data_IF_731073172817
#
_entry.id   IF_731073172817
#
_cell.length_a   1.000
_cell.length_b   1.000
_cell.length_c   1.000
_cell.angle_alpha   90.00
_cell.angle_beta   90.00
_cell.angle_gamma   90.00
#
_symmetry.space_group_name_H-M   'P 1'
#
loop_
_entity.id
_entity.type
_entity.pdbx_description
1 polymer ?
#
# COMPACT_ATOMS: atom_id res chain seq x y z
N UNK A 1 -11.97 11.22 6.53
CA UNK A 1 -13.64 10.23 6.89
C UNK A 1 -14.61 10.63 6.21
N UNK A 2 -15.21 10.77 5.63
CA UNK A 2 -15.14 10.49 4.19
C UNK A 2 -16.83 10.51 3.24
N UNK A 3 -16.80 11.17 2.12
CA UNK A 3 -17.97 10.97 1.11
C UNK A 3 -18.49 9.99 0.75
N UNK A 4 -18.30 8.72 1.75
CA UNK A 4 -18.68 7.55 2.07
C UNK A 4 -19.90 7.20 2.71
N UNK A 5 -20.35 8.42 3.50
CA UNK A 5 -21.88 9.02 4.34
C UNK A 5 -22.65 9.72 3.56
N UNK A 6 -21.90 10.53 3.06
CA UNK A 6 -22.78 11.24 2.17
C UNK A 6 -23.93 10.29 0.57
N UNK A 7 -23.28 9.83 0.20
CA UNK A 7 -23.17 8.37 -0.71
C UNK A 7 -24.62 7.49 -0.28
N UNK A 8 -24.28 7.20 1.05
CA UNK A 8 -25.20 6.18 1.96
C UNK A 8 -26.84 7.17 2.14
N UNK A 9 -27.20 8.32 2.37
CA UNK A 9 -27.66 9.30 2.52
C UNK A 9 -28.56 9.14 0.62
N UNK A 10 -27.79 9.74 -0.20
CA UNK A 10 -28.48 9.32 -1.32
C UNK A 10 -29.39 8.16 -1.74
N UNK A 11 -28.52 6.80 -1.40
CA UNK A 11 -29.46 5.59 -1.66
C UNK A 11 -30.94 5.55 -0.92
N UNK A 12 -30.65 6.39 0.51
CA UNK A 12 -31.41 6.43 1.57
C UNK A 12 -32.77 7.61 1.31
N UNK A 13 -32.32 8.56 -0.03
CA UNK A 13 -33.12 9.48 -0.28
C UNK A 13 -34.32 9.25 -1.85
N UNK A 14 -33.68 8.24 -1.84
CA UNK A 14 -34.30 7.26 -3.21
C UNK A 14 -33.63 7.40 -4.57
N UNK A 15 -32.56 8.00 -4.87
CA UNK A 15 -31.34 8.60 -6.03
C UNK A 15 -31.18 7.31 -6.36
N UNK A 16 -31.25 6.10 -7.36
CA UNK A 16 -31.45 5.41 -8.54
C UNK A 16 -29.75 6.00 -8.62
N UNK A 17 -28.62 4.88 -8.43
CA UNK A 17 -26.76 4.91 -8.81
C UNK A 17 -27.34 3.35 -9.93
N UNK A 18 -27.24 3.49 -10.91
CA UNK A 18 -27.04 2.33 -11.81
C UNK A 18 -25.76 1.25 -11.80
N UNK A 19 -26.26 0.27 -11.52
CA UNK A 19 -25.15 -0.93 -11.26
C UNK A 19 -24.12 -1.37 -12.46
N UNK A 20 -22.69 -0.95 -11.73
CA UNK A 20 -21.74 -1.50 -12.14
C UNK A 20 -21.20 -2.66 -12.02
N UNK A 21 -21.04 -3.71 -13.39
CA UNK A 21 -20.56 -5.29 -12.92
C UNK A 21 -19.52 -5.89 -12.26
N UNK A 22 -19.00 -5.18 -11.21
CA UNK A 22 -18.05 -5.34 -10.44
C UNK A 22 -17.77 -4.49 -9.43
N UNK A 23 -17.76 -5.44 -8.12
CA UNK A 23 -17.06 -6.55 -7.97
C UNK A 23 -16.87 -7.94 -7.34
N UNK A 24 -18.68 -8.40 -7.52
CA UNK A 24 -19.17 -8.83 -6.27
C UNK A 24 -19.06 -10.59 -6.66
N UNK A 25 -18.42 -10.69 -7.85
CA UNK A 25 -18.04 -12.23 -8.46
C UNK A 25 -16.09 -11.98 -8.01
N UNK A 26 -15.46 -11.61 -7.39
CA UNK A 26 -14.41 -11.53 -6.97
C UNK A 26 -13.88 -13.07 -6.23
N UNK A 27 -14.61 -13.51 -4.91
CA UNK A 27 -14.15 -14.66 -4.86
C UNK A 27 -14.31 -16.33 -5.98
N UNK A 28 -15.67 -16.01 -6.59
CA UNK A 28 -15.91 -17.21 -7.79
C UNK A 28 -14.73 -16.89 -8.75
N UNK A 29 -14.39 -15.78 -8.92
CA UNK A 29 -13.34 -16.10 -9.87
C UNK A 29 -12.19 -16.30 -9.67
N UNK A 30 -11.72 -15.88 -7.74
CA UNK A 30 -10.37 -16.25 -7.38
C UNK A 30 -10.45 -18.62 -7.01
N UNK A 31 -11.68 -18.82 -6.82
CA UNK A 31 -11.68 -20.36 -6.82
C UNK A 31 -11.77 -20.87 -7.93
N UNK A 32 -12.46 -20.04 -9.07
CA UNK A 32 -12.47 -20.70 -10.57
C UNK A 32 -10.79 -20.81 -10.54
N UNK A 33 -9.95 -19.74 -10.49
CA UNK A 33 -8.74 -19.45 -11.01
C UNK A 33 -7.62 -20.51 -10.00
N UNK A 34 -8.23 -20.78 -9.25
CA UNK A 34 -7.16 -21.78 -8.26
C UNK A 34 -7.60 -23.27 -8.19
N UNK A 35 -8.98 -23.40 -8.73
CA UNK A 35 -9.03 -24.82 -9.24
C UNK A 35 -9.14 -25.49 -10.64
N UNK A 36 -9.28 -24.49 -11.31
CA UNK A 36 -8.86 -25.18 -12.56
C UNK A 36 -7.22 -24.46 -13.67
N UNK A 37 -6.38 -24.56 -12.09
CA UNK A 37 -4.45 -25.12 -12.44
C UNK A 37 -3.65 -26.41 -11.56
N UNK A 38 -5.00 -27.14 -11.72
CA UNK A 38 -4.59 -28.64 -11.02
C UNK A 38 -3.85 -29.12 -12.35
N UNK A 39 -3.85 -28.76 -13.80
CA UNK A 39 -3.16 -28.94 -14.95
C UNK A 39 -2.15 -28.65 -15.07
N UNK A 40 -2.32 -27.41 -14.45
CA UNK A 40 -0.88 -26.00 -14.75
C UNK A 40 0.25 -26.18 -13.83
N UNK A 41 0.00 -26.65 -12.46
CA UNK A 41 1.06 -26.79 -11.57
C UNK A 41 1.58 -28.22 -12.20
N UNK A 42 0.87 -29.42 -12.30
CA UNK A 42 1.43 -30.45 -12.96
C UNK A 42 2.56 -30.22 -14.13
N UNK A 43 1.90 -29.45 -15.23
CA UNK A 43 2.88 -28.93 -16.38
C UNK A 43 3.91 -27.98 -15.84
N UNK A 44 4.02 -27.51 -15.00
CA UNK A 44 5.19 -26.63 -13.96
C UNK A 44 6.11 -27.72 -13.60
N UNK A 45 5.54 -28.12 -12.58
CA UNK A 45 6.37 -29.64 -12.07
C UNK A 45 7.21 -30.09 -12.80
N UNK A 46 6.39 -31.05 -13.96
CA UNK A 46 6.79 -31.67 -14.93
C UNK A 46 7.90 -31.05 -15.65
N UNK A 47 7.95 -29.91 -16.18
CA UNK A 47 9.27 -28.67 -16.04
C UNK A 47 9.97 -28.92 -15.31
N UNK A 48 9.72 -28.39 -13.91
CA UNK A 48 10.94 -28.53 -12.90
C UNK A 48 11.39 -29.82 -12.98
N UNK A 49 11.29 -30.89 -13.26
CA UNK A 49 11.89 -32.02 -13.76
C UNK A 49 13.35 -31.80 -14.09
N UNK A 50 12.82 -31.79 -15.83
CA UNK A 50 13.73 -31.50 -16.69
C UNK A 50 14.97 -30.83 -16.60
N UNK A 51 14.88 -29.48 -15.82
CA UNK A 51 15.65 -28.67 -15.33
C UNK A 51 16.60 -29.34 -14.00
N UNK A 52 15.71 -30.25 -12.54
CA UNK A 52 16.26 -30.62 -11.86
C UNK A 52 17.31 -31.57 -12.27
N UNK A 53 17.25 -32.72 -13.25
CA UNK A 53 17.86 -33.37 -13.50
C UNK A 53 19.14 -33.19 -14.78
N UNK A 54 18.80 -31.98 -15.36
CA UNK A 54 19.91 -30.91 -16.00
C UNK A 54 20.87 -30.44 -15.79
N UNK A 55 20.22 -29.91 -14.51
CA UNK A 55 21.62 -28.84 -13.53
C UNK A 55 21.80 -29.39 -12.10
N UNK A 56 21.58 -30.47 -11.49
CA UNK A 56 21.91 -30.86 -10.41
C UNK A 56 21.79 -32.61 -10.69
N UNK A 57 22.69 -33.28 -9.52
CA UNK A 57 23.33 -34.33 -10.00
C UNK A 57 22.33 -35.52 -9.32
N UNK A 58 21.18 -35.55 -10.04
CA UNK A 58 19.74 -36.35 -9.48
C UNK A 58 19.18 -36.76 -11.00
N UNK A 59 18.88 -37.97 -11.02
CA UNK A 59 18.56 -38.73 -12.15
C UNK A 59 18.45 -40.56 -11.79
N UNK A 60 17.32 -40.70 -12.73
CA UNK A 60 17.67 -42.54 -12.79
C UNK A 60 18.45 -43.17 -13.01
N UNK A 61 19.97 -42.81 -13.56
CA UNK A 61 20.88 -43.00 -13.84
C UNK A 61 22.03 -43.11 -12.75
N UNK A 62 21.59 -42.66 -11.95
CA UNK A 62 22.56 -42.54 -10.35
C UNK A 62 21.84 -43.71 -8.88
N UNK A 63 23.34 -43.88 -8.34
CA UNK A 63 22.30 -44.72 -7.36
C UNK A 63 21.66 -44.01 -6.40
N UNK A 64 21.11 -44.63 -5.73
CA UNK A 64 19.76 -44.09 -5.07
C UNK A 64 20.85 -43.34 -3.73
N UNK A 65 21.74 -43.52 -2.98
CA UNK A 65 22.52 -43.44 -1.48
C UNK A 65 23.02 -41.44 -2.25
N UNK A 66 23.80 -41.78 -3.75
CA UNK A 66 23.89 -40.21 -4.78
C UNK A 66 23.18 -39.66 -4.22
N UNK A 67 21.56 -39.92 -4.99
CA UNK A 67 20.45 -39.00 -5.36
C UNK A 67 20.06 -38.46 -3.77
N UNK A 68 19.73 -39.21 -2.89
CA UNK A 68 19.53 -39.05 -1.16
C UNK A 68 20.52 -38.07 -0.96
N UNK A 69 21.65 -38.32 -0.87
CA UNK A 69 22.64 -36.86 -0.30
C UNK A 69 22.57 -35.83 -0.97
N UNK A 70 22.91 -35.82 -2.42
CA UNK A 70 22.58 -34.73 -3.28
C UNK A 70 21.46 -33.93 -3.28
N UNK A 71 19.94 -34.72 -3.15
CA UNK A 71 18.95 -33.84 -2.74
C UNK A 71 18.74 -33.21 -1.94
N UNK A 72 19.22 -34.19 -0.52
CA UNK A 72 19.40 -33.45 0.94
C UNK A 72 20.28 -32.11 1.37
N UNK A 73 21.81 -32.13 0.56
CA UNK A 73 22.25 -31.26 -0.13
C UNK A 73 21.27 -29.74 -0.34
N UNK A 74 20.90 -30.13 -1.60
CA UNK A 74 20.47 -28.92 -1.95
C UNK A 74 19.53 -28.36 -1.55
N UNK A 75 18.44 -29.24 -0.72
CA UNK A 75 17.78 -28.65 0.65
C UNK A 75 17.83 -27.82 1.27
N UNK A 76 19.33 -28.50 2.34
CA UNK A 76 19.26 -28.16 3.39
C UNK A 76 19.74 -26.53 3.71
N UNK A 77 20.62 -25.73 2.29
CA UNK A 77 20.94 -24.82 1.69
C UNK A 77 20.21 -24.00 1.30
N UNK A 78 19.19 -24.42 0.45
CA UNK A 78 18.73 -24.07 -0.43
C UNK A 78 19.62 -23.91 -1.17
N UNK A 79 20.18 -24.45 -1.60
CA UNK A 79 21.49 -24.67 -2.76
C UNK A 79 21.03 -24.42 -4.14
N UNK A 80 19.67 -24.94 -4.37
CA UNK A 80 18.97 -25.22 -5.79
C UNK A 80 18.15 -24.36 -6.18
N UNK A 81 18.34 -22.68 -5.12
CA UNK A 81 18.17 -21.67 -5.62
C UNK A 81 19.48 -20.41 -6.17
N UNK A 82 20.47 -21.05 -5.63
CA UNK A 82 21.72 -19.88 -5.63
C UNK A 82 22.62 -20.33 -6.91
N UNK A 83 23.64 -19.30 -6.89
CA UNK A 83 24.72 -19.61 -7.85
C UNK A 83 25.70 -18.95 -7.16
N UNK A 84 26.36 -19.83 -7.09
CA UNK A 84 27.81 -19.86 -6.06
C UNK A 84 28.11 -18.60 -5.09
N UNK A 85 29.22 -18.19 -5.34
CA UNK A 85 29.47 -17.12 -4.09
C UNK A 85 30.39 -15.91 -4.49
N UNK A 86 29.86 -15.06 -4.59
CA UNK A 86 31.15 -13.87 -5.03
C UNK A 86 31.00 -12.59 -4.10
N UNK A 87 32.32 -12.13 -3.72
CA UNK A 87 32.83 -11.40 -2.80
C UNK A 87 32.43 -10.94 -1.39
N UNK A 88 32.63 -12.77 -1.15
CA UNK A 88 31.77 -13.30 0.30
C UNK A 88 30.18 -13.03 0.27
N UNK A 89 29.29 -12.86 -0.46
CA UNK A 89 28.12 -12.39 -0.97
C UNK A 89 27.30 -13.75 -1.80
N UNK A 90 26.27 -14.67 -1.10
CA UNK A 90 25.90 -15.39 -1.53
C UNK A 90 24.69 -15.10 -2.98
N UNK A 91 24.37 -15.67 -4.01
CA UNK A 91 23.66 -15.22 -5.28
C UNK A 91 22.62 -16.01 -5.06
N UNK A 92 22.04 -15.13 -4.00
CA UNK A 92 20.42 -15.94 -4.14
C UNK A 92 19.53 -15.95 -5.18
N UNK A 93 18.67 -16.79 -5.37
CA UNK A 93 17.65 -16.66 -6.71
C UNK A 93 18.15 -16.39 -7.79
N UNK A 94 19.71 -17.02 -8.09
CA UNK A 94 20.19 -16.72 -8.97
C UNK A 94 20.73 -18.00 -10.12
N UNK A 95 20.25 -19.41 -9.56
CA UNK A 95 20.43 -20.46 -9.98
C UNK A 95 19.93 -20.88 -11.63
N UNK A 96 20.85 -20.80 -12.32
CA UNK A 96 20.67 -21.31 -13.58
C UNK A 96 19.68 -22.30 -13.69
N UNK A 97 19.37 -22.94 -12.99
CA UNK A 97 18.29 -23.93 -13.11
C UNK A 97 16.94 -22.88 -13.45
N UNK A 98 16.67 -22.17 -12.48
CA UNK A 98 15.61 -21.52 -11.79
C UNK A 98 15.63 -20.35 -13.45
N UNK A 99 16.16 -19.89 -13.22
CA UNK A 99 16.70 -18.92 -14.67
C UNK A 99 15.82 -19.67 -15.79
N UNK A 100 16.44 -20.65 -16.15
CA UNK A 100 16.34 -21.43 -17.53
C UNK A 100 14.55 -21.93 -17.28
N UNK A 101 13.98 -22.44 -16.03
CA UNK A 101 12.81 -23.05 -16.26
C UNK A 101 12.16 -21.51 -15.83
N UNK A 102 11.92 -20.88 -15.55
CA UNK A 102 11.18 -19.20 -15.89
C UNK A 102 10.98 -19.01 -17.52
N UNK A 103 12.44 -18.98 -18.19
CA UNK A 103 12.55 -18.49 -19.49
C UNK A 103 11.46 -19.84 -20.36
N UNK A 104 11.66 -21.03 -19.88
CA UNK A 104 10.81 -21.66 -20.87
C UNK A 104 9.84 -22.01 -20.62
N UNK A 105 9.49 -21.45 -19.25
CA UNK A 105 7.70 -22.36 -19.26
C UNK A 105 7.25 -20.75 -19.11
N UNK A 106 7.90 -19.76 -19.13
CA UNK A 106 6.82 -18.36 -18.91
C UNK A 106 6.80 -17.91 -20.22
N UNK A 107 7.80 -18.01 -21.30
CA UNK A 107 8.11 -16.90 -22.43
C UNK A 107 8.24 -18.09 -23.36
N UNK A 108 8.55 -18.97 -23.33
CA UNK A 108 9.12 -19.44 -25.08
C UNK A 108 8.43 -20.28 -26.01
N UNK A 109 6.41 -19.79 -25.48
CA UNK A 109 5.59 -20.48 -26.49
C UNK A 109 4.68 -19.15 -26.46
N UNK A 110 4.12 -18.81 -28.01
CA UNK A 110 2.98 -17.85 -27.95
C UNK A 110 2.23 -18.18 -27.16
N UNK A 111 1.73 -19.12 -26.54
CA UNK A 111 0.81 -19.40 -25.70
C UNK A 111 1.46 -19.33 -23.99
N UNK A 112 2.47 -19.15 -24.18
CA UNK A 112 3.20 -18.63 -22.46
C UNK A 112 2.98 -17.68 -21.93
N UNK A 113 2.60 -17.55 -20.82
CA UNK A 113 1.98 -16.40 -19.75
C UNK A 113 3.13 -14.97 -20.01
N UNK A 114 3.97 -15.22 -20.60
CA UNK A 114 4.70 -13.78 -20.42
C UNK A 114 4.68 -13.24 -21.65
N UNK A 115 3.89 -14.38 -23.05
CA UNK A 115 3.72 -13.41 -24.14
C UNK A 115 2.23 -13.47 -24.13
N UNK A 116 0.94 -13.87 -23.50
CA UNK A 116 -0.28 -13.71 -23.07
C UNK A 116 -0.58 -12.31 -22.43
N UNK A 117 0.39 -12.07 -21.53
CA UNK A 117 0.73 -10.66 -20.70
C UNK A 117 1.47 -9.91 -21.00
N UNK A 118 1.80 -9.25 -21.62
CA UNK A 118 2.85 -8.59 -22.15
C UNK A 118 3.15 -7.56 -20.91
N UNK A 119 1.98 -6.78 -20.49
CA UNK A 119 1.82 -5.66 -19.51
C UNK A 119 2.21 -5.98 -17.97
N UNK A 120 2.37 -7.47 -17.56
CA UNK A 120 2.89 -7.98 -16.31
C UNK A 120 4.11 -8.39 -17.06
N UNK A 121 4.99 -9.02 -17.74
CA UNK A 121 5.90 -9.59 -17.84
C UNK A 121 7.18 -9.08 -18.89
N UNK A 122 6.67 -8.08 -19.38
CA UNK A 122 7.17 -7.44 -20.26
C UNK A 122 9.13 -6.42 -19.83
N UNK A 123 8.91 -6.11 -18.35
CA UNK A 123 9.82 -5.52 -17.81
C UNK A 123 10.88 -6.56 -16.98
N UNK A 124 10.18 -7.26 -16.56
CA UNK A 124 10.81 -8.02 -15.49
C UNK A 124 9.78 -9.67 -15.07
N UNK A 125 10.30 -10.87 -14.68
CA UNK A 125 9.28 -11.88 -14.35
C UNK A 125 8.67 -11.17 -13.16
N UNK A 126 7.34 -11.16 -12.88
CA UNK A 126 7.15 -11.03 -11.59
C UNK A 126 7.52 -11.97 -9.78
N UNK A 127 8.05 -11.05 -8.90
CA UNK A 127 8.88 -11.81 -7.83
C UNK A 127 7.94 -12.93 -7.49
N UNK A 128 6.55 -12.87 -7.16
CA UNK A 128 5.94 -14.21 -6.52
C UNK A 128 5.63 -15.33 -7.89
N UNK A 129 5.92 -15.06 -9.23
CA UNK A 129 6.11 -16.28 -10.59
C UNK A 129 7.47 -16.87 -10.15
N UNK A 130 8.78 -16.24 -10.09
CA UNK A 130 9.81 -16.87 -9.51
C UNK A 130 10.07 -17.80 -8.34
N UNK A 131 9.16 -17.10 -7.50
CA UNK A 131 8.81 -18.06 -6.17
C UNK A 131 8.23 -19.33 -6.78
N UNK A 132 7.48 -18.72 -7.55
CA UNK A 132 6.32 -20.14 -7.83
C UNK A 132 7.81 -21.54 -8.48
N UNK A 133 7.92 -21.05 -9.41
CA UNK A 133 9.35 -21.88 -10.11
C UNK A 133 10.34 -22.38 -9.17
N UNK A 134 10.99 -21.62 -8.46
CA UNK A 134 11.37 -22.26 -7.50
C UNK A 134 10.80 -22.99 -6.36
N UNK A 135 9.78 -22.80 -5.80
CA UNK A 135 9.09 -24.08 -5.45
C UNK A 135 8.53 -25.15 -6.19
N UNK A 136 8.85 -25.13 -7.72
CA UNK A 136 8.00 -26.24 -8.10
C UNK A 136 10.19 -27.19 -8.40
N UNK A 137 10.53 -26.25 -8.53
CA UNK A 137 12.30 -27.27 -8.62
C UNK A 137 12.10 -27.18 -7.13
N UNK A 138 12.03 -27.03 -5.91
CA UNK A 138 11.70 -27.49 -4.55
C UNK A 138 11.27 -28.91 -4.86
N UNK A 139 9.65 -29.01 -4.91
CA UNK A 139 8.94 -29.86 -5.21
C UNK A 139 9.82 -31.16 -6.34
N UNK A 140 10.37 -30.55 -7.48
CA UNK A 140 10.96 -31.97 -7.85
C UNK A 140 11.76 -32.66 -7.48
N UNK A 141 12.98 -32.08 -6.64
CA UNK A 141 13.76 -32.53 -5.76
C UNK A 141 13.43 -33.34 -4.52
N UNK A 142 12.20 -32.64 -3.92
CA UNK A 142 12.07 -33.44 -2.92
C UNK A 142 11.67 -34.89 -3.15
N UNK A 143 11.59 -35.27 -4.21
CA UNK A 143 10.98 -36.56 -5.22
C UNK A 143 12.01 -37.49 -4.80
N UNK A 144 13.27 -37.24 -4.50
CA UNK A 144 14.45 -37.97 -3.85
C UNK A 144 14.76 -37.73 -2.51
N UNK A 145 14.07 -36.73 -2.06
CA UNK A 145 14.97 -36.72 -0.90
C UNK A 145 14.20 -37.36 0.40
N UNK A 146 14.30 -38.87 0.69
CA UNK A 146 13.53 -39.67 1.63
C UNK A 146 14.21 -41.26 1.20
N UNK A 147 14.43 -41.65 -0.35
CA UNK A 147 14.53 -42.89 -0.56
C UNK A 147 15.74 -42.72 -1.62
N UNK A 148 16.00 -41.23 -2.38
CA UNK A 148 17.04 -41.37 -3.56
C UNK A 148 16.17 -41.74 -4.57
N UNK A 149 15.44 -42.88 -4.89
CA UNK A 149 14.75 -43.21 -5.84
C UNK A 149 13.44 -42.01 -6.32
N UNK A 150 13.21 -41.40 -7.21
CA UNK A 150 11.99 -40.47 -7.82
C UNK A 150 10.83 -41.09 -7.10
N UNK A 151 10.12 -40.44 -6.48
CA UNK A 151 9.11 -40.54 -5.80
C UNK A 151 7.81 -39.62 -6.21
N UNK A 152 6.95 -40.28 -7.23
CA UNK A 152 5.96 -38.92 -7.46
C UNK A 152 5.73 -38.51 -6.85
N UNK A 153 5.51 -36.74 -6.44
CA UNK A 153 4.49 -36.57 -5.17
C UNK A 153 3.75 -35.04 -6.02
N UNK A 154 2.89 -35.31 -5.58
CA UNK A 154 2.15 -33.96 -5.88
C UNK A 154 2.22 -32.77 -5.68
N UNK A 155 2.27 -31.81 -6.38
CA UNK A 155 2.74 -30.52 -5.89
C UNK A 155 1.49 -29.25 -5.38
N UNK A 156 1.10 -29.56 -4.30
CA UNK A 156 -0.05 -29.50 -3.64
C UNK A 156 0.33 -28.00 -2.33
N UNK A 157 -0.62 -27.30 -2.43
CA UNK A 157 -0.20 -25.97 -1.45
C UNK A 157 -0.50 -26.16 0.37
N UNK A 158 -1.16 -27.76 0.38
CA UNK A 158 -0.99 -27.85 1.80
C UNK A 158 0.49 -28.42 1.92
N UNK A 159 1.15 -28.73 1.03
CA UNK A 159 2.66 -29.87 1.73
C UNK A 159 3.45 -27.82 1.17
N UNK A 160 3.47 -27.39 0.27
CA UNK A 160 4.60 -26.51 -0.39
C UNK A 160 4.19 -25.18 0.19
N UNK A 161 2.94 -24.09 0.50
CA UNK A 161 2.79 -23.52 0.80
C UNK A 161 3.62 -22.23 1.79
N UNK A 162 4.21 -23.43 2.73
CA UNK A 162 5.45 -22.41 3.55
C UNK A 162 6.63 -22.70 2.92
N UNK A 163 7.10 -23.77 1.79
CA UNK A 163 8.40 -23.41 0.76
C UNK A 163 8.09 -21.98 -0.08
N UNK A 164 6.83 -21.90 -0.04
CA UNK A 164 6.60 -20.86 -1.48
C UNK A 164 6.91 -19.63 -0.53
N UNK A 165 6.20 -19.23 0.75
CA UNK A 165 6.26 -17.75 1.74
C UNK A 165 7.76 -17.97 2.03
N UNK A 166 8.63 -19.01 2.44
CA UNK A 166 10.15 -18.53 3.12
C UNK A 166 10.95 -18.28 1.30
N UNK A 167 10.64 -18.61 0.26
CA UNK A 167 11.23 -17.87 -0.58
C UNK A 167 10.39 -16.55 -1.49
N UNK A 168 9.53 -16.32 -0.90
CA UNK A 168 8.89 -14.81 -1.20
C UNK A 168 9.71 -14.03 0.01
N UNK A 169 10.02 -14.33 1.42
CA UNK A 169 10.63 -13.60 2.09
C UNK A 169 12.25 -13.60 1.91
N UNK A 170 13.07 -14.56 1.73
CA UNK A 170 14.02 -14.69 1.28
C UNK A 170 14.28 -13.08 -0.01
N UNK A 171 13.24 -13.15 -0.80
CA UNK A 171 13.32 -12.52 -2.12
C UNK A 171 12.96 -10.93 -1.21
N UNK A 172 12.40 -11.07 -0.52
CA UNK A 172 11.86 -9.62 0.11
C UNK A 172 13.33 -9.24 0.76
N UNK A 173 13.96 -9.97 1.65
CA UNK A 173 15.14 -9.85 2.14
C UNK A 173 16.38 -9.70 1.16
N UNK A 174 16.66 -10.24 -0.26
CA UNK A 174 17.45 -10.03 -1.08
C UNK A 174 16.81 -8.31 -1.73
N UNK A 175 15.67 -7.71 -2.19
CA UNK A 175 15.63 -6.63 -2.10
C UNK A 175 15.65 -5.42 -0.63
N UNK A 176 15.69 -6.28 0.24
CA UNK A 176 16.41 -5.61 1.70
C UNK A 176 17.65 -5.28 0.87
N UNK A 177 18.81 -5.90 1.06
CA UNK A 177 20.27 -5.86 0.67
C UNK A 177 20.45 -5.06 -0.75
N UNK A 178 19.46 -4.72 -1.41
CA UNK A 178 19.55 -3.84 -2.56
C UNK A 178 18.47 -2.61 -2.74
N UNK A 179 18.55 -2.38 -1.11
CA UNK A 179 17.59 -0.76 -1.81
C UNK A 179 18.04 0.06 -2.15
N UNK A 180 17.86 0.63 -2.69
CA UNK A 180 17.57 1.56 -3.76
C UNK A 180 16.27 1.76 -4.09
N UNK A 181 15.55 1.88 -3.31
CA UNK A 181 14.07 2.45 -3.54
C UNK A 181 14.52 3.16 -4.72
N UNK A 182 13.18 3.21 -5.30
CA UNK A 182 13.90 4.25 -6.65
C UNK A 182 13.35 5.26 -6.14
N UNK A 183 14.34 6.44 -6.04
CA UNK A 183 14.14 7.91 -5.91
C UNK A 183 13.13 8.81 -6.94
N UNK A 184 12.50 9.69 -6.63
CA UNK A 184 11.53 10.30 -7.26
C UNK A 184 11.97 11.92 -7.05
N UNK A 185 12.16 12.57 -7.68
CA UNK A 185 12.37 13.65 -7.11
C UNK A 185 12.26 14.50 -8.27
N UNK A 186 11.63 14.46 -9.62
CA UNK A 186 10.84 15.15 -10.36
C UNK A 186 8.95 14.73 -10.48
N UNK A 187 8.17 15.88 -11.11
CA UNK A 187 7.18 16.44 -10.87
C UNK A 187 6.79 14.71 -12.04
N UNK A 188 5.87 13.65 -11.17
CA UNK A 188 5.56 12.42 -11.98
C UNK A 188 4.09 11.99 -11.33
N UNK A 189 3.91 11.25 -12.22
CA UNK A 189 2.06 10.44 -12.03
C UNK A 189 2.41 9.13 -11.91
N UNK A 190 1.98 8.58 -11.15
CA UNK A 190 2.08 7.13 -11.37
C UNK A 190 0.16 6.58 -11.55
N UNK A 191 0.57 5.69 -12.64
CA UNK A 191 -1.12 5.29 -13.19
C UNK A 191 -1.00 3.93 -13.18
N UNK A 192 -2.13 3.33 -12.47
CA UNK A 192 -1.76 1.51 -12.66
C UNK A 192 -2.79 1.35 -14.05
N UNK A 193 -2.70 -0.37 -14.69
CA UNK A 193 -2.63 -0.68 -15.89
C UNK A 193 -3.98 -0.23 -16.69
N UNK A 194 -5.10 0.30 -16.21
CA UNK A 194 -6.21 0.81 -16.10
C UNK A 194 -6.23 2.28 -16.21
N UNK A 195 -5.16 3.07 -16.49
CA UNK A 195 -5.20 4.41 -16.17
C UNK A 195 -5.89 5.07 -14.72
N UNK A 196 -5.63 4.23 -14.12
CA UNK A 196 -6.43 4.90 -12.67
C UNK A 196 -5.25 5.42 -12.12
N UNK A 197 -5.38 6.63 -11.21
CA UNK A 197 -4.28 7.34 -10.88
C UNK A 197 -3.96 7.12 -9.84
N UNK A 198 -3.04 6.66 -9.36
CA UNK A 198 -2.41 5.92 -7.92
C UNK A 198 -1.36 7.35 -7.30
N UNK A 199 -0.95 8.16 -7.70
CA UNK A 199 0.09 9.03 -7.11
C UNK A 199 0.39 10.30 -7.90
N UNK A 200 -0.07 11.34 -7.43
CA UNK A 200 0.92 12.37 -8.11
C UNK A 200 1.84 12.98 -7.33
N UNK A 201 3.20 12.88 -7.42
CA UNK A 201 4.46 13.60 -6.93
C UNK A 201 4.51 14.78 -7.54
N UNK A 202 4.43 16.15 -6.14
CA UNK A 202 4.48 17.02 -7.29
C UNK A 202 5.39 18.25 -6.27
N UNK A 203 6.81 18.48 -6.31
CA UNK A 203 7.94 19.08 -5.81
C UNK A 203 7.55 19.90 -6.15
N UNK A 204 7.84 21.45 -4.65
CA UNK A 204 8.03 22.47 -4.90
C UNK A 204 6.80 23.17 -5.72
N UNK A 205 5.32 22.52 -5.31
CA UNK A 205 4.20 22.87 -6.19
C UNK A 205 3.45 23.96 -5.11
N UNK A 206 3.84 24.15 -3.76
CA UNK A 206 3.81 25.13 -3.20
C UNK A 206 4.47 26.29 -3.16
N UNK A 207 4.65 27.74 -3.57
CA UNK A 207 5.47 28.54 -3.70
C UNK A 207 5.68 29.25 -2.14
N UNK A 208 7.17 29.52 -2.20
CA UNK A 208 8.02 29.60 -0.93
C UNK A 208 7.33 30.62 -0.14
N UNK A 209 6.50 31.65 -0.34
CA UNK A 209 5.21 32.64 0.19
C UNK A 209 4.36 32.14 0.93
N UNK A 210 3.78 31.12 0.40
CA UNK A 210 2.60 30.25 0.93
C UNK A 210 3.45 29.22 1.90
N UNK A 211 4.52 28.47 1.88
CA UNK A 211 5.34 27.20 2.60
C UNK A 211 5.47 28.26 4.20
N UNK A 212 5.89 29.51 3.74
CA UNK A 212 6.24 30.76 4.99
C UNK A 212 5.20 31.01 5.76
N UNK A 213 4.02 31.26 5.05
CA UNK A 213 2.85 31.65 5.82
C UNK A 213 2.19 30.49 6.26
N UNK A 214 1.80 29.34 6.01
CA UNK A 214 1.65 27.59 6.22
C UNK A 214 2.56 27.91 7.98
N UNK A 215 4.12 27.63 7.93
CA UNK A 215 5.03 27.90 8.97
C UNK A 215 5.06 28.92 9.36
N UNK A 216 4.83 30.01 9.41
CA UNK A 216 4.78 31.14 10.44
C UNK A 216 3.43 30.96 11.42
N UNK A 217 1.59 30.39 10.48
CA UNK A 217 0.94 30.65 10.95
C UNK A 217 0.65 29.37 12.42
N UNK A 218 1.48 28.43 12.30
CA UNK A 218 1.84 26.81 13.06
C UNK A 218 1.40 27.52 14.68
N UNK A 219 1.91 28.72 14.74
CA UNK A 219 2.16 29.05 16.32
C UNK A 219 0.47 29.29 16.79
N UNK A 220 -0.43 29.19 16.17
CA UNK A 220 -1.63 29.12 16.41
C UNK A 220 -1.77 28.15 16.94
N UNK A 221 -1.21 26.83 16.53
CA UNK A 221 -1.46 25.76 16.42
C UNK A 221 -1.03 24.86 18.03
N UNK A 222 0.25 25.50 18.45
CA UNK A 222 1.42 25.65 19.36
C UNK A 222 0.84 24.57 20.69
N UNK A 223 -0.39 25.10 21.01
CA UNK A 223 -0.79 24.72 22.62
C UNK A 223 -1.42 23.36 22.05
N UNK A 224 -2.30 23.03 21.21
CA UNK A 224 -2.80 21.72 21.17
C UNK A 224 -2.25 20.99 20.67
N UNK A 225 -1.09 21.14 20.10
CA UNK A 225 -0.51 20.25 19.35
C UNK A 225 0.21 19.76 20.50
N UNK A 226 1.03 20.47 21.61
CA UNK A 226 2.05 20.15 22.59
C UNK A 226 0.75 19.39 23.45
N UNK A 227 -0.34 19.47 23.78
CA UNK A 227 -1.48 19.02 24.60
C UNK A 227 -1.91 17.36 23.67
N UNK A 228 -1.60 17.06 22.40
CA UNK A 228 -1.90 15.96 21.78
C UNK A 228 -0.41 14.89 22.17
N UNK A 229 0.30 15.80 22.73
CA UNK A 229 1.28 14.66 22.71
C UNK A 229 1.40 14.38 24.28
N UNK A 230 1.06 12.91 24.53
CA UNK A 230 1.27 12.23 26.17
C UNK A 230 2.55 11.63 25.97
N UNK A 231 3.64 11.86 27.12
CA UNK A 231 4.47 11.18 27.69
C UNK A 231 4.29 9.60 27.96
N UNK A 232 2.83 9.26 28.28
CA UNK A 232 2.77 7.93 28.45
C UNK A 232 2.81 6.61 27.43
N UNK A 233 2.98 5.66 27.68
CA UNK A 233 3.14 4.48 26.13
C UNK A 233 1.12 4.48 26.22
N UNK A 234 0.71 5.30 24.85
CA UNK A 234 -0.10 5.22 24.26
C UNK A 234 -0.34 3.91 23.39
N UNK A 235 -1.28 3.13 23.71
CA UNK A 235 -1.51 1.91 22.67
C UNK A 235 -1.67 2.31 21.19
N UNK A 236 -1.55 3.70 21.05
CA UNK A 236 -1.62 3.97 19.57
C UNK A 236 -0.62 4.69 19.16
N UNK A 237 0.12 3.77 17.79
CA UNK A 237 1.45 4.73 17.60
C UNK A 237 1.18 5.92 17.04
N UNK A 238 -0.21 7.01 16.88
CA UNK A 238 -0.08 8.05 16.78
C UNK A 238 0.58 9.16 17.64
N UNK A 239 0.84 8.41 18.89
CA UNK A 239 0.50 9.53 19.91
C UNK A 239 2.03 8.78 20.86
N UNK A 240 2.71 7.70 20.25
CA UNK A 240 3.83 7.00 21.06
C UNK A 240 4.77 8.09 20.62
N UNK A 241 5.59 8.35 21.86
CA UNK A 241 6.52 9.28 22.03
C UNK A 241 8.05 8.49 21.47
N UNK A 242 8.01 7.15 20.92
CA UNK A 242 9.01 6.67 20.15
C UNK A 242 9.26 6.77 18.51
N UNK A 243 7.72 7.77 18.36
CA UNK A 243 8.00 8.45 16.87
C UNK A 243 7.78 9.61 16.55
N UNK A 244 8.66 10.48 17.41
CA UNK A 244 9.07 11.78 17.39
C UNK A 244 10.18 12.36 17.77
N UNK A 245 11.00 13.17 17.29
CA UNK A 245 12.43 13.63 17.47
C UNK A 245 12.48 14.26 19.38
N UNK A 246 13.40 13.77 20.46
CA UNK A 246 13.77 14.46 20.94
C UNK A 246 13.95 15.87 21.20
N UNK A 247 14.81 16.01 19.84
CA UNK A 247 15.19 17.38 19.37
C UNK A 247 14.40 18.19 18.71
N UNK A 248 13.26 18.69 18.66
CA UNK A 248 12.48 19.54 18.10
C UNK A 248 11.46 20.28 19.15
N UNK A 249 11.60 21.34 18.76
CA UNK A 249 11.15 22.47 19.49
C UNK A 249 9.74 22.06 19.59
N UNK A 250 8.78 21.82 18.69
CA UNK A 250 7.03 21.46 18.84
C UNK A 250 7.22 19.82 18.20
N UNK A 251 6.11 19.45 18.88
CA UNK A 251 5.50 18.05 18.52
C UNK A 251 3.71 18.07 18.89
N UNK A 252 3.47 17.41 17.98
CA UNK A 252 2.42 16.92 18.17
C UNK A 252 1.49 16.17 16.84
N UNK A 253 0.24 16.06 17.00
CA UNK A 253 -0.64 15.02 15.92
C UNK A 253 -2.16 16.04 16.60
N UNK A 254 -2.60 16.65 15.68
CA UNK A 254 -4.16 17.13 15.63
C UNK A 254 -4.72 17.00 14.51
N UNK A 255 -6.09 16.44 14.63
CA UNK A 255 -7.22 16.26 13.49
C UNK A 255 -8.43 17.26 13.74
N UNK A 256 -8.71 17.87 12.59
CA UNK A 256 -9.57 18.79 12.13
C UNK A 256 -10.54 18.85 11.51
N UNK A 257 -12.00 19.01 11.56
CA UNK A 257 -12.59 18.41 10.63
C UNK A 257 -14.08 19.38 11.30
N UNK A 258 -15.06 19.45 10.19
CA UNK A 258 -16.36 20.48 10.77
C UNK A 258 -17.65 19.40 10.97
N UNK A 259 -17.04 17.85 10.20
CA UNK A 259 -17.87 17.20 10.28
C UNK A 259 -16.95 15.55 10.51
N UNK A 260 -17.37 14.90 11.05
CA UNK A 260 -16.53 13.33 11.52
C UNK A 260 -17.18 12.52 12.44
N UNK A 261 -16.69 11.22 11.71
CA UNK A 261 -17.78 10.10 12.91
C UNK A 261 -16.08 9.84 13.81
N UNK A 262 -16.57 10.23 15.08
CA UNK A 262 -15.45 9.54 16.54
C UNK A 262 -14.98 7.70 16.31
N UNK A 263 -13.78 7.49 16.28
CA UNK A 263 -13.47 6.41 16.06
C UNK A 263 -14.33 5.39 16.81
N UNK A 264 -14.70 3.93 15.80
CA UNK A 264 -15.32 3.22 16.63
C UNK A 264 -16.97 3.49 16.50
N UNK A 265 -17.40 4.83 16.11
CA UNK A 265 -18.56 5.41 15.83
C UNK A 265 -19.12 5.32 14.29
N UNK A 266 -20.24 5.06 14.04
CA UNK A 266 -20.78 4.86 11.97
C UNK A 266 -22.31 4.79 12.31
N UNK A 267 -22.46 4.87 10.57
CA UNK A 267 -24.00 4.47 10.50
C UNK A 267 -24.20 3.42 10.96
N UNK A 268 -25.20 2.94 11.41
CA UNK A 268 -26.68 4.12 11.62
C UNK A 268 -26.58 4.97 12.74
N UNK A 269 -25.52 4.61 13.51
CA UNK A 269 -26.16 4.99 15.40
C UNK A 269 -25.62 6.54 15.24
N UNK A 270 -24.60 7.02 15.07
CA UNK A 270 -23.94 8.06 15.03
C UNK A 270 -24.25 8.89 14.01
N UNK A 271 -24.10 10.42 14.19
CA UNK A 271 -24.17 11.69 13.42
C UNK A 271 -22.81 11.82 13.53
N UNK A 272 -22.14 12.74 12.01
CA UNK A 272 -20.87 13.20 12.10
C UNK A 272 -20.75 14.34 13.29
N UNK A 273 -19.66 14.66 13.85
CA UNK A 273 -19.50 15.71 14.80
C UNK A 273 -18.71 16.52 14.50
N UNK A 274 -18.52 17.66 14.93
CA UNK A 274 -17.50 18.59 14.51
C UNK A 274 -16.10 18.55 15.69
N UNK A 275 -14.95 18.64 15.38
CA UNK A 275 -13.97 17.89 16.17
C UNK A 275 -13.95 18.98 17.23
N UNK A 276 -12.82 18.23 18.07
CA UNK A 276 -13.75 19.12 19.74
C UNK A 276 -12.37 20.80 19.05
N UNK A 277 -11.43 20.53 18.71
CA UNK A 277 -10.57 21.96 18.41
C UNK A 277 -11.48 23.34 17.52
N UNK A 278 -12.58 22.37 16.75
CA UNK A 278 -13.21 23.35 15.75
C UNK A 278 -14.47 24.61 16.50
N UNK A 279 -15.41 23.48 18.05
CA UNK A 279 -16.54 23.62 18.12
C UNK A 279 -16.58 25.45 18.44
N UNK A 280 -17.58 25.68 17.92
CA UNK A 280 -17.65 27.06 18.72
C UNK A 280 -17.53 28.15 19.49
N UNK A 281 -18.18 27.12 20.71
CA UNK A 281 -17.09 27.60 21.93
C UNK A 281 -15.95 28.41 22.27
N UNK A 282 -14.78 27.55 21.43
CA UNK A 282 -13.49 27.92 20.80
C UNK A 282 -12.85 29.75 20.84
N UNK A 283 -13.76 30.15 20.01
CA UNK A 283 -13.50 31.40 19.86
C UNK A 283 -13.03 31.56 18.27
N UNK A 284 -12.61 32.69 17.07
CA UNK A 284 -11.69 32.35 16.48
C UNK A 284 -10.14 32.56 16.80
N UNK A 285 -9.75 32.33 17.81
CA UNK A 285 -8.61 32.33 18.04
C UNK A 285 -8.04 30.66 17.97
N UNK A 286 -6.91 30.45 17.68
CA UNK A 286 -6.52 29.02 18.14
C UNK A 286 -6.36 28.01 16.74
N UNK A 287 -6.72 27.12 16.93
CA UNK A 287 -7.06 26.09 15.32
C UNK A 287 -8.64 26.95 14.53
N UNK A 288 -9.43 27.49 15.00
CA UNK A 288 -10.47 27.78 14.10
C UNK A 288 -9.81 28.95 13.52
N UNK A 289 -9.10 30.30 14.45
CA UNK A 289 -8.23 31.36 13.42
C UNK A 289 -7.01 30.90 12.33
N UNK A 290 -6.76 29.90 12.89
CA UNK A 290 -5.48 29.14 12.07
C UNK A 290 -6.28 28.57 10.47
N UNK A 291 -7.36 28.10 10.61
CA UNK A 291 -8.21 27.34 9.46
C UNK A 291 -9.11 28.77 8.73
N UNK A 292 -8.85 29.72 9.18
CA UNK A 292 -9.45 31.48 8.73
C UNK A 292 -8.41 32.02 7.82
N UNK A 293 -7.18 31.69 8.28
CA UNK A 293 -5.78 32.81 8.21
C UNK A 293 -5.36 31.63 6.63
N UNK A 294 -5.73 30.42 6.44
CA UNK A 294 -5.07 29.44 5.43
C UNK A 294 -6.13 29.40 4.58
N UNK A 295 -6.97 30.04 4.49
CA UNK A 295 -8.18 29.93 3.31
C UNK A 295 -7.94 30.32 2.11
N UNK A 296 -6.53 31.27 1.68
CA UNK A 296 -6.49 30.97 0.42
C UNK A 296 -5.24 29.95 -0.32
N UNK A 297 -4.49 29.02 0.57
CA UNK A 297 -3.87 28.03 0.61
C UNK A 297 -4.96 26.61 0.26
N UNK A 298 -5.66 26.51 1.47
CA UNK A 298 -7.00 25.50 0.99
C UNK A 298 -8.14 25.75 -0.70
N UNK A 299 -8.10 26.73 -0.78
CA UNK A 299 -8.48 27.14 -1.65
C UNK A 299 -7.66 26.61 -2.93
N UNK A 300 -6.63 26.71 -2.93
CA UNK A 300 -5.28 26.29 -4.11
C UNK A 300 -5.41 24.86 -3.76
N UNK A 301 -5.32 24.43 -2.82
CA UNK A 301 -5.49 22.53 -2.60
C UNK A 301 -6.65 22.28 -2.94
N UNK A 302 -7.55 22.59 -2.84
CA UNK A 302 -9.13 22.30 -3.50
C UNK A 302 -9.19 22.70 -4.61
N UNK A 303 -8.28 23.35 -5.62
CA UNK A 303 -8.35 23.83 -6.97
C UNK A 303 -7.12 22.63 -7.91
N UNK A 304 -6.19 22.06 -7.05
CA UNK A 304 -5.82 21.53 -7.41
C UNK A 304 -6.26 20.24 -8.14
N UNK A 305 -6.77 19.55 -6.52
CA UNK A 305 -7.86 18.21 -6.81
C UNK A 305 -8.70 18.35 -8.33
N UNK A 306 -9.59 19.74 -8.17
CA UNK A 306 -10.40 20.20 -9.20
C UNK A 306 -9.63 19.77 -10.47
N UNK A 307 -9.01 19.89 -10.70
CA UNK A 307 -7.33 19.93 -11.96
C UNK A 307 -7.25 18.48 -11.99
N UNK A 308 -6.73 17.38 -10.86
CA UNK A 308 -6.16 16.31 -11.10
C UNK A 308 -7.44 15.27 -11.12
N UNK A 309 -8.55 15.05 -10.05
CA UNK A 309 -9.31 14.35 -10.26
C UNK A 309 -11.03 15.45 -9.96
N UNK A 310 -11.36 15.52 -11.46
CA UNK A 310 -12.52 16.50 -11.07
C UNK A 310 -13.67 16.09 -10.37
N UNK A 311 -13.98 14.39 -10.37
CA UNK A 311 -14.92 13.93 -9.92
C UNK A 311 -15.03 14.10 -8.27
N UNK A 312 -13.90 13.51 -7.73
CA UNK A 312 -13.66 13.65 -6.83
C UNK A 312 -13.87 15.04 -6.06
N UNK A 313 -13.36 15.79 -6.42
CA UNK A 313 -13.52 17.64 -6.04
C UNK A 313 -15.29 17.62 -6.52
N UNK A 314 -15.65 17.64 -7.09
CA UNK A 314 -17.83 17.77 -7.12
C UNK A 314 -18.11 17.33 -5.82
N UNK A 315 -17.37 15.80 -5.81
CA UNK A 315 -18.23 15.11 -5.21
C UNK A 315 -18.12 15.37 -3.44
N UNK A 316 -16.70 16.19 -3.26
CA UNK A 316 -16.73 16.81 -2.01
C UNK A 316 -17.15 17.82 -2.03
N UNK A 317 -17.54 18.68 -2.54
CA UNK A 317 -18.37 19.94 -2.41
C UNK A 317 -19.53 19.44 -2.56
N UNK A 318 -20.00 18.73 -2.78
CA UNK A 318 -21.83 18.18 -2.65
C UNK A 318 -22.17 17.62 -1.38
N UNK A 319 -20.62 16.53 -0.31
CA UNK A 319 -20.65 16.08 0.13
C UNK A 319 -21.01 17.27 1.69
N UNK A 320 -20.32 18.69 1.43
CA UNK A 320 -19.89 19.82 2.26
C UNK A 320 -21.08 20.35 2.62
N UNK A 321 -21.86 21.05 1.28
CA UNK A 321 -22.96 20.96 0.77
C UNK A 321 -24.04 20.56 1.62
N UNK A 322 -24.34 19.09 1.50
CA UNK A 322 -25.21 18.51 2.10
C UNK A 322 -24.69 18.58 3.81
N UNK A 323 -23.60 18.31 4.39
CA UNK A 323 -23.50 18.62 5.40
C UNK A 323 -23.72 19.98 6.44
N UNK A 324 -23.75 20.86 5.38
CA UNK A 324 -24.32 22.46 5.88
C UNK A 324 -25.57 22.56 6.20
N UNK A 325 -26.35 21.56 4.89
CA UNK A 325 -28.29 21.55 4.64
C UNK A 325 -28.45 20.68 6.42
N UNK A 326 -27.80 19.74 6.28
CA UNK A 326 -28.14 19.20 7.22
C UNK A 326 -28.12 19.95 8.79
N UNK A 327 -26.81 20.62 8.77
CA UNK A 327 -26.21 21.76 9.96
C UNK A 327 -27.35 23.01 10.55
N UNK A 328 -28.30 22.80 9.17
CA UNK A 328 -28.92 24.44 8.90
C UNK A 328 -30.08 23.73 9.70
N UNK A 329 -30.85 22.27 9.54
CA UNK A 329 -31.88 21.61 9.51
C UNK A 329 -31.74 21.39 10.95
N UNK A 330 -31.16 21.02 11.27
CA UNK A 330 -30.75 20.78 13.00
C UNK A 330 -30.33 21.61 13.66
N UNK A 331 -30.30 23.27 13.46
CA UNK A 331 -29.61 24.09 14.19
C UNK A 331 -28.46 23.56 14.97
N UNK A 332 -27.67 22.88 14.38
CA UNK A 332 -26.31 22.43 14.52
C UNK A 332 -24.95 23.95 14.37
N UNK A 333 -25.23 24.58 15.59
CA UNK A 333 -24.36 25.83 15.61
C UNK A 333 -23.23 25.59 15.51
N UNK A 334 -22.28 24.06 16.55
CA UNK A 334 -20.82 23.98 15.59
C UNK A 334 -20.28 23.56 14.73
N UNK A 335 -21.01 23.05 14.18
CA UNK A 335 -21.36 22.59 12.27
C UNK A 335 -21.74 23.64 11.09
N UNK A 336 -22.58 24.35 11.40
CA UNK A 336 -22.50 25.64 10.77
C UNK A 336 -21.66 26.46 10.98
N UNK A 337 -21.02 26.70 12.54
CA UNK A 337 -19.67 27.30 12.53
C UNK A 337 -18.57 27.31 11.67
N UNK A 338 -18.52 25.96 12.13
CA UNK A 338 -17.02 25.23 11.60
C UNK A 338 -16.99 25.48 10.04
N UNK A 339 -18.34 24.97 9.49
CA UNK A 339 -18.42 25.07 7.84
C UNK A 339 -17.93 26.22 7.36
N UNK A 340 -18.50 27.20 8.09
CA UNK A 340 -17.94 28.78 7.73
C UNK A 340 -16.92 29.49 7.05
N UNK A 341 -15.74 28.53 7.66
CA UNK A 341 -14.32 28.76 8.30
C UNK A 341 -13.15 27.49 7.18
N UNK A 342 -14.44 26.69 6.69
CA UNK A 342 -13.62 25.24 6.52
C UNK A 342 -13.96 25.78 4.24
N UNK A 343 -12.50 25.94 4.34
CA UNK A 343 -12.12 26.41 2.80
C UNK A 343 -11.26 25.05 2.04
N UNK A 344 -11.37 23.81 2.59
CA UNK A 344 -11.00 23.03 1.91
C UNK A 344 -12.51 21.63 1.54
N UNK A 345 -11.70 21.34 0.26
CA UNK A 345 -12.90 20.25 -0.39
C UNK A 345 -12.73 18.68 0.42
N UNK A 346 -12.07 18.70 1.32
CA UNK A 346 -11.83 17.99 1.93
C UNK A 346 -12.46 17.77 3.62
N UNK A 347 -13.32 16.35 3.82
CA UNK A 347 -13.96 17.09 5.23
C UNK A 347 -12.86 16.78 6.50
N UNK A 348 -11.87 16.33 5.73
CA UNK A 348 -10.74 16.27 7.40
C UNK A 348 -9.53 16.86 7.12
N UNK A 349 -8.81 17.29 7.90
CA UNK A 349 -7.31 17.35 7.59
C UNK A 349 -6.51 17.17 9.26
N UNK A 350 -5.00 16.25 8.95
CA UNK A 350 -4.14 16.15 9.66
C UNK A 350 -3.00 16.63 10.03
N UNK A 351 -2.83 17.55 11.07
CA UNK A 351 -1.93 18.26 11.17
C UNK A 351 -0.69 17.39 12.14
N UNK A 352 0.42 17.27 11.49
CA UNK A 352 1.51 16.34 12.19
C UNK A 352 2.96 17.13 11.85
N UNK A 353 3.28 17.40 13.29
CA UNK A 353 4.56 18.12 13.31
C UNK A 353 5.18 17.23 14.23
N UNK A 354 6.74 16.87 13.74
CA UNK A 354 7.69 15.92 13.85
C UNK A 354 7.73 14.79 14.77
N UNK A 355 6.55 13.86 13.57
CA UNK A 355 6.48 12.69 13.53
C UNK A 355 6.73 11.85 12.28
N UNK A 356 7.57 10.32 12.76
CA UNK A 356 7.91 9.66 11.96
C UNK A 356 6.45 8.83 11.90
N UNK A 357 5.93 8.24 10.58
CA UNK A 357 4.75 7.66 10.81
C UNK A 357 5.29 6.24 9.62
N UNK A 358 4.98 5.18 11.18
CA UNK A 358 5.45 3.93 10.77
C UNK A 358 4.82 3.40 9.45
N UNK A 359 5.36 2.06 8.22
CA UNK A 359 4.24 1.73 7.52
C UNK A 359 2.86 1.17 7.91
N UNK A 360 1.92 1.41 7.22
CA UNK A 360 0.22 1.31 7.40
C UNK A 360 -0.20 1.71 6.36
N UNK A 361 -1.36 1.03 6.11
CA UNK A 361 -2.36 1.69 4.88
C UNK A 361 -3.31 2.28 5.74
N UNK A 362 -4.15 3.29 5.20
CA UNK A 362 -5.63 3.72 5.59
C UNK A 362 -6.48 2.70 5.16
N UNK A 363 -7.19 1.71 6.10
CA UNK A 363 -8.03 0.89 5.05
C UNK A 363 -9.59 1.42 5.08
N UNK A 364 -9.77 2.87 5.37
CA UNK A 364 -10.61 3.61 5.42
C UNK A 364 -11.66 4.55 4.05
N UNK A 365 -10.29 3.87 3.18
CA UNK A 365 -10.45 4.80 1.76
C UNK A 365 -10.94 3.79 1.07
N UNK A 366 -11.16 4.44 -0.21
CA UNK A 366 -11.59 3.74 -2.06
C UNK A 366 -10.27 3.69 -2.85
N UNK A 367 -10.24 2.62 -3.61
CA UNK A 367 -8.87 3.00 -4.27
C UNK A 367 -9.23 3.81 -5.28
N UNK A 368 -10.29 4.71 -5.80
CA UNK A 368 -10.51 5.93 -6.47
C UNK A 368 -10.45 6.84 -5.98
N UNK A 369 -10.17 7.09 -4.48
CA UNK A 369 -10.35 8.38 -3.92
C UNK A 369 -8.64 8.70 -3.15
N UNK A 370 -8.13 10.04 -3.55
CA UNK A 370 -6.47 9.89 -3.25
C UNK A 370 -6.94 11.33 -2.02
N UNK A 371 -5.81 10.92 -1.11
CA UNK A 371 -6.00 11.61 -0.02
C UNK A 371 -4.37 12.60 -0.86
N UNK A 372 -4.19 13.92 0.06
CA UNK A 372 -3.64 14.80 0.06
C UNK A 372 -2.61 15.27 1.12
N UNK A 373 -1.47 14.93 1.10
CA UNK A 373 0.10 14.97 1.65
C UNK A 373 0.66 16.27 1.14
N UNK A 374 1.07 17.56 2.06
CA UNK A 374 1.65 18.56 2.38
C UNK A 374 2.41 18.85 3.32
N UNK A 375 3.69 18.91 2.68
CA UNK A 375 5.00 19.06 3.71
C UNK A 375 5.54 20.46 3.71
N UNK A 376 5.75 21.46 4.75
CA UNK A 376 6.06 22.30 5.35
C UNK A 376 7.28 22.44 6.12
N UNK A 377 7.69 23.66 6.12
CA UNK A 377 8.89 23.96 7.03
C UNK A 377 10.26 23.66 6.59
N UNK A 378 11.53 24.03 7.20
CA UNK A 378 13.14 23.49 7.11
C UNK A 378 12.98 22.42 7.82
N UNK A 379 13.19 21.25 7.33
CA UNK A 379 13.64 19.72 7.30
C UNK A 379 14.97 19.67 6.38
N UNK A 380 15.56 18.56 7.35
CA UNK A 380 16.49 17.79 5.98
C UNK A 380 15.59 16.78 4.95
N UNK A 381 16.21 16.54 4.09
CA UNK A 381 15.84 15.24 3.36
C UNK A 381 15.16 14.30 4.16
N UNK A 382 13.40 13.86 3.73
CA UNK A 382 13.11 13.07 4.52
C UNK A 382 12.41 12.17 3.40
N UNK A 383 11.68 10.58 3.39
CA UNK A 383 11.65 9.67 2.28
C UNK A 383 10.24 9.71 2.93
N UNK A 384 9.11 9.59 2.22
CA UNK A 384 8.14 9.41 1.67
C UNK A 384 8.19 7.42 0.97
N UNK A 385 8.38 6.98 1.88
CA UNK A 385 8.66 5.47 0.38
C UNK A 385 7.18 5.32 0.83
N UNK A 386 6.89 4.04 -0.48
CA UNK A 386 5.64 3.26 -1.18
C UNK A 386 6.23 1.84 -1.04
N UNK A 387 6.46 0.65 0.02
CA UNK A 387 6.73 -0.16 -0.23
C UNK A 387 6.24 -1.12 -1.37
N UNK A 388 4.73 -0.62 -1.74
CA UNK A 388 3.55 -1.51 -2.35
C UNK A 388 4.14 -1.07 -4.20
N UNK A 389 5.01 0.40 -4.17
CA UNK A 389 5.28 0.72 -5.73
C UNK A 389 6.82 0.65 -5.72
N UNK A 390 7.84 0.17 -4.60
CA UNK A 390 9.22 0.32 -5.05
C UNK A 390 9.60 1.75 -5.27
N UNK A 391 9.12 2.67 -4.07
CA UNK A 391 9.38 3.96 -4.33
C UNK A 391 9.86 4.75 -3.01
#
# INVERSE_FOLDING_TARGET
MYITEAMAECEQMGVLIPPGYWPDYRKDLGVLLWEALMTWRSTLKAKAREYVVRHYLLGGNRPAEENLANAQELIRGAKFVRDGVEDGTTRNMASPALAGLVVDFFYATPSALGNLFPEVFAWEVPKPVVCLAATALRAAIDEYAITGIRQDRQFESSTYSKVFVQLMAMQTKIDDVSLGFTEVTHPTVFIDSDGGILLWYLPSAISNTNQRAIWQSITQLKAPLEQSFKRSNSRSWRNDINYFCDCADLKGTIDLSPAWFQQGHGPPNHCPEVSHLLKARMGLQGPRGWLADMAGVHALLSGALMVIHPRMYRAGKEALSHLSAKANAEADTDMISALSIWNNVYSSMSIMVNRATPYHTDINGRPSWLDMLLTVGDYKPLDFVIPTLDL
#
